data_IF_306864195788
#
_entry.id   IF_306864195788
#
_cell.length_a   1.000
_cell.length_b   1.000
_cell.length_c   1.000
_cell.angle_alpha   90.00
_cell.angle_beta   90.00
_cell.angle_gamma   90.00
#
_symmetry.space_group_name_H-M   'P 1'
#
loop_
_entity.id
_entity.type
_entity.pdbx_description
1 polymer ?
#
# COMPACT_ATOMS: atom_id res chain seq x y z
N UNK A 1 -15.13 22.99 5.34
CA UNK A 1 -13.94 22.92 4.86
C UNK A 1 -13.34 21.71 6.03
N UNK A 2 -12.19 20.67 5.49
CA UNK A 2 -11.32 19.90 6.48
C UNK A 2 -10.43 19.41 5.35
N UNK A 3 -9.22 19.58 6.08
CA UNK A 3 -8.58 19.08 6.21
C UNK A 3 -7.85 17.44 5.54
N UNK A 4 -7.52 16.87 4.89
CA UNK A 4 -7.43 15.47 5.33
C UNK A 4 -5.37 15.10 4.99
N UNK A 5 -5.30 14.74 5.65
CA UNK A 5 -3.42 14.01 5.77
C UNK A 5 -3.82 12.54 5.41
N UNK A 6 -2.60 12.42 4.69
CA UNK A 6 -1.93 10.57 4.31
C UNK A 6 -0.88 10.29 5.01
N UNK A 7 -0.67 10.44 6.39
CA UNK A 7 0.08 10.37 6.93
C UNK A 7 1.49 11.10 7.12
N UNK A 8 1.18 12.50 6.59
CA UNK A 8 2.24 13.44 6.63
C UNK A 8 2.19 14.07 8.04
N UNK A 9 4.00 14.14 8.25
CA UNK A 9 4.38 14.82 9.28
C UNK A 9 4.59 15.88 9.23
N UNK A 10 4.26 17.21 8.57
CA UNK A 10 4.09 18.35 8.51
C UNK A 10 3.26 19.21 8.46
N UNK A 11 1.87 18.52 8.14
CA UNK A 11 0.50 18.57 8.13
C UNK A 11 0.05 18.39 9.91
N UNK A 12 0.61 17.08 10.76
CA UNK A 12 0.71 17.04 12.02
C UNK A 12 1.30 18.27 13.28
N UNK A 13 2.75 18.53 12.66
CA UNK A 13 3.52 19.60 13.24
C UNK A 13 2.71 21.09 13.22
N UNK A 14 2.00 21.53 11.93
CA UNK A 14 1.33 23.04 11.96
C UNK A 14 0.53 22.89 12.29
N UNK A 15 -0.44 21.89 12.48
CA UNK A 15 -1.39 21.38 13.31
C UNK A 15 -0.96 21.79 15.00
N UNK A 16 0.11 21.22 15.45
CA UNK A 16 0.43 21.05 16.83
C UNK A 16 0.44 23.05 17.20
N UNK A 17 1.56 23.23 16.02
CA UNK A 17 2.55 24.77 16.39
C UNK A 17 1.16 25.99 15.87
N UNK A 18 0.64 26.23 15.04
CA UNK A 18 -0.30 27.21 14.30
C UNK A 18 -1.47 26.87 14.69
N UNK A 19 -2.35 25.77 15.72
CA UNK A 19 -3.56 25.27 15.82
C UNK A 19 -4.57 26.09 14.52
N UNK A 20 -4.74 26.04 13.45
CA UNK A 20 -5.84 26.30 12.63
C UNK A 20 -7.14 26.00 12.65
N UNK A 21 -8.34 26.90 12.98
CA UNK A 21 -9.50 26.37 12.96
C UNK A 21 -10.17 25.43 12.48
N UNK A 22 -9.30 25.47 11.01
CA UNK A 22 -10.10 24.07 9.86
C UNK A 22 -9.56 22.85 10.65
N UNK A 23 -10.74 22.14 10.79
CA UNK A 23 -10.18 20.72 11.13
C UNK A 23 -10.07 19.69 10.45
N UNK A 24 -8.80 18.74 10.77
CA UNK A 24 -8.68 17.98 10.30
C UNK A 24 -8.38 16.74 10.34
N UNK A 25 -8.57 15.36 9.39
CA UNK A 25 -8.78 14.22 9.33
C UNK A 25 -7.74 13.37 9.06
N UNK A 26 -6.97 12.37 9.85
CA UNK A 26 -6.05 11.44 9.16
C UNK A 26 -6.36 10.13 8.60
N UNK A 27 -5.74 10.06 7.70
CA UNK A 27 -6.63 8.49 6.96
C UNK A 27 -5.12 7.64 6.23
N UNK A 28 -5.01 6.62 6.77
CA UNK A 28 -3.95 5.77 6.92
C UNK A 28 -4.10 4.41 7.35
N UNK A 29 -3.40 3.22 7.14
CA UNK A 29 -3.21 1.97 7.65
C UNK A 29 -2.18 2.33 8.80
N UNK A 30 -1.14 3.03 9.04
CA UNK A 30 -0.55 3.10 9.69
C UNK A 30 -1.08 3.59 11.08
N UNK A 31 -2.19 4.02 11.43
CA UNK A 31 -2.76 4.65 12.41
C UNK A 31 -3.07 3.22 13.10
N UNK A 32 -3.34 2.28 12.74
CA UNK A 32 -3.43 0.52 13.46
C UNK A 32 -2.54 0.63 14.53
N UNK A 33 -1.22 1.45 14.43
CA UNK A 33 -0.14 1.22 15.51
C UNK A 33 -0.26 1.51 16.47
N UNK A 34 -1.48 2.77 16.75
CA UNK A 34 -1.53 3.42 18.09
C UNK A 34 -3.02 2.42 18.64
N UNK A 35 -3.41 1.77 17.63
CA UNK A 35 -4.93 0.67 18.28
C UNK A 35 -4.42 0.21 19.19
N UNK A 36 -5.40 -0.06 20.43
CA UNK A 36 -4.72 -0.90 21.27
C UNK A 36 -4.81 -2.08 21.57
N UNK A 37 -5.62 -2.92 20.21
CA UNK A 37 -5.67 -4.55 20.18
C UNK A 37 -5.00 -4.74 19.24
N UNK A 38 -3.99 -3.62 18.27
CA UNK A 38 -3.01 -3.97 17.51
C UNK A 38 -2.21 -5.00 17.77
N UNK A 39 -2.01 -6.72 17.55
CA UNK A 39 -1.12 -6.78 17.76
C UNK A 39 0.48 -6.89 16.88
N UNK A 40 1.66 -6.82 17.38
CA UNK A 40 2.87 -6.61 16.94
C UNK A 40 3.34 -8.27 16.55
N UNK A 41 3.87 -7.94 15.67
CA UNK A 41 5.35 -9.06 15.75
C UNK A 41 6.44 -8.70 16.74
N UNK A 42 6.85 -9.93 16.99
CA UNK A 42 7.87 -10.04 18.31
C UNK A 42 9.17 -8.99 17.30
N UNK A 43 8.84 -7.53 18.02
CA UNK A 43 10.11 -6.56 17.80
C UNK A 43 10.87 -6.17 18.70
N UNK A 44 11.82 -5.42 18.57
CA UNK A 44 12.48 -4.32 19.71
C UNK A 44 11.42 -3.06 19.96
N UNK A 45 11.16 -3.40 21.25
CA UNK A 45 10.75 -2.13 22.01
C UNK A 45 10.64 -0.95 21.65
N UNK A 46 12.57 -0.81 21.42
CA UNK A 46 12.80 0.46 20.67
C UNK A 46 12.32 1.74 19.32
N UNK A 47 11.90 0.07 18.61
CA UNK A 47 11.50 0.58 17.28
C UNK A 47 10.06 0.90 17.28
N UNK A 48 9.26 -0.10 18.14
CA UNK A 48 7.95 -0.11 18.32
C UNK A 48 7.59 1.37 18.76
N UNK A 49 8.15 1.93 19.92
CA UNK A 49 8.19 3.09 20.36
C UNK A 49 8.51 3.84 19.52
N UNK A 50 9.66 4.11 19.11
CA UNK A 50 9.73 4.97 17.89
C UNK A 50 8.77 5.02 16.42
N UNK A 51 8.33 3.57 16.05
CA UNK A 51 7.22 3.55 15.23
C UNK A 51 5.80 4.73 15.63
N UNK A 52 5.47 4.28 17.08
CA UNK A 52 4.26 4.83 17.49
C UNK A 52 4.33 6.22 17.75
N UNK A 53 5.72 6.97 18.57
CA UNK A 53 6.15 8.16 18.49
C UNK A 53 5.49 8.63 17.04
N UNK A 54 6.40 8.40 15.88
CA UNK A 54 6.50 8.92 14.46
C UNK A 54 4.74 9.41 14.30
N UNK A 55 4.34 8.02 14.45
CA UNK A 55 2.68 7.85 13.97
C UNK A 55 2.02 9.10 15.12
N UNK A 56 2.18 9.64 16.04
CA UNK A 56 1.53 10.30 17.01
C UNK A 56 1.66 11.83 16.42
N UNK A 57 2.91 11.92 16.14
CA UNK A 57 3.22 13.21 15.74
C UNK A 57 2.52 13.22 14.08
N UNK A 58 2.70 12.64 13.46
CA UNK A 58 1.71 12.97 11.96
C UNK A 58 0.62 13.51 12.04
N UNK A 59 0.07 13.38 13.08
CA UNK A 59 -1.44 12.96 13.73
C UNK A 59 -1.64 14.44 14.79
N UNK A 60 -1.07 14.82 15.09
CA UNK A 60 -1.04 15.61 16.37
C UNK A 60 -2.44 16.86 16.33
N UNK A 61 -3.17 16.74 17.22
CA UNK A 61 -4.37 17.62 16.96
C UNK A 61 -5.92 17.15 16.05
N UNK A 62 -4.94 15.97 15.37
CA UNK A 62 -6.22 15.46 14.70
C UNK A 62 -7.55 15.62 15.13
N UNK A 63 -8.49 15.83 14.63
CA UNK A 63 -10.21 15.80 14.80
C UNK A 63 -10.45 14.27 14.92
N UNK A 64 -9.65 13.20 13.89
CA UNK A 64 -10.29 11.88 13.83
C UNK A 64 -9.11 11.11 13.26
N UNK A 65 -8.90 9.84 13.24
CA UNK A 65 -7.81 8.76 12.61
C UNK A 65 -8.72 7.97 12.24
N UNK A 66 -9.06 7.86 10.99
CA UNK A 66 -9.23 6.61 9.97
C UNK A 66 -8.14 5.49 9.62
N UNK A 67 -8.38 4.47 10.46
CA UNK A 67 -7.30 3.64 10.35
C UNK A 67 -7.54 2.35 9.40
N UNK A 68 -7.41 2.55 8.36
CA UNK A 68 -7.11 1.60 6.82
C UNK A 68 -7.11 -0.10 7.43
N UNK A 69 -7.77 -0.75 7.39
CA UNK A 69 -7.57 -2.43 7.80
C UNK A 69 -8.17 -3.56 6.83
N UNK A 70 -7.94 -4.20 6.61
CA UNK A 70 -8.22 -5.74 6.03
C UNK A 70 -9.51 -6.53 6.77
N UNK A 71 -8.94 -6.61 8.18
CA UNK A 71 -10.32 -7.32 8.89
C UNK A 71 -10.76 -5.93 9.41
N UNK A 72 -12.07 -6.01 10.25
CA UNK A 72 -12.89 -5.75 11.07
C UNK A 72 -12.54 -5.45 12.52
N UNK A 73 -12.73 -3.92 12.94
CA UNK A 73 -12.03 -4.33 14.26
C UNK A 73 -12.68 -3.08 15.06
N UNK A 74 -13.09 -3.12 16.28
CA UNK A 74 -13.67 -2.34 16.89
C UNK A 74 -13.18 -0.86 16.93
N UNK A 75 -13.73 0.76 16.98
CA UNK A 75 -13.11 1.82 17.29
C UNK A 75 -12.45 2.22 18.34
N UNK A 76 -11.38 2.83 18.37
CA UNK A 76 -10.19 2.90 19.42
C UNK A 76 -10.94 4.67 20.31
N UNK A 77 -11.52 4.62 21.00
CA UNK A 77 -12.30 6.00 21.50
C UNK A 77 -11.35 6.65 22.24
N UNK A 78 -10.15 6.16 22.81
CA UNK A 78 -9.00 6.52 23.76
C UNK A 78 -8.02 7.36 22.44
N UNK A 79 -7.56 6.48 21.61
CA UNK A 79 -6.91 6.97 20.61
C UNK A 79 -7.18 8.15 19.07
N UNK A 80 -8.51 7.79 19.33
CA UNK A 80 -9.41 8.34 18.16
C UNK A 80 -9.49 7.84 17.10
N UNK A 81 -9.35 6.62 16.96
CA UNK A 81 -9.25 6.01 15.59
C UNK A 81 -10.34 5.01 15.78
N UNK A 82 -10.82 5.68 14.59
CA UNK A 82 -12.08 4.96 13.52
C UNK A 82 -11.90 3.40 12.89
N UNK A 83 -11.31 2.10 12.88
CA UNK A 83 -11.16 1.53 12.07
C UNK A 83 -12.54 1.63 10.72
N UNK A 84 -11.57 1.38 8.98
CA UNK A 84 -12.57 1.82 8.41
C UNK A 84 -11.66 1.01 7.10
N UNK A 85 -12.60 0.33 6.30
CA UNK A 85 -11.95 -0.49 4.94
C UNK A 85 -10.70 0.24 4.09
N UNK A 86 -10.22 -0.75 3.81
CA UNK A 86 -9.37 0.21 2.40
C UNK A 86 -9.83 1.20 1.43
N UNK A 87 -9.21 2.03 0.98
CA UNK A 87 -9.78 2.83 -0.14
C UNK A 87 -9.21 2.22 -0.96
N UNK A 88 -10.03 1.95 -2.18
CA UNK A 88 -9.82 1.52 -3.65
C UNK A 88 -10.04 2.50 -4.53
N UNK A 89 -9.06 2.48 -5.64
CA UNK A 89 -9.01 3.28 -6.59
C UNK A 89 -10.89 3.01 -7.25
N UNK A 90 -11.34 4.05 -8.20
CA UNK A 90 -12.67 3.90 -8.62
C UNK A 90 -12.83 3.09 -10.01
N UNK A 91 -11.30 3.24 -10.53
CA UNK A 91 -11.69 2.28 -11.68
C UNK A 91 -11.71 0.81 -10.87
N UNK A 92 -10.86 -0.04 -10.18
CA UNK A 92 -10.54 -0.79 -9.37
C UNK A 92 -12.24 -1.77 -9.16
N UNK A 93 -13.02 -0.90 -8.57
CA UNK A 93 -14.48 -1.51 -8.44
C UNK A 93 -15.07 -1.36 -9.52
N UNK A 94 -14.68 -1.12 -10.19
CA UNK A 94 -15.41 -1.28 -11.80
C UNK A 94 -14.61 -2.53 -12.93
N UNK A 95 -14.13 -2.87 -12.49
CA UNK A 95 -13.61 -3.97 -12.80
C UNK A 95 -13.77 -5.15 -13.05
N UNK A 96 -13.59 -6.24 -14.01
CA UNK A 96 -14.24 -7.28 -13.67
C UNK A 96 -12.69 -8.63 -13.77
N UNK A 97 -12.78 -9.16 -13.00
CA UNK A 97 -11.11 -10.22 -13.09
C UNK A 97 -11.27 -10.89 -13.84
N UNK A 98 -10.57 -11.55 -14.55
CA UNK A 98 -10.27 -12.39 -15.56
C UNK A 98 -8.93 -13.85 -15.01
N UNK A 99 -9.24 -14.86 -14.79
CA UNK A 99 -8.24 -15.58 -14.67
C UNK A 99 -7.37 -16.03 -15.80
N UNK A 100 -5.64 -15.14 -16.03
CA UNK A 100 -5.27 -15.08 -16.98
C UNK A 100 -3.86 -16.61 -16.60
N UNK A 101 -2.79 -16.40 -17.00
CA UNK A 101 -1.61 -17.61 -16.79
C UNK A 101 -0.52 -17.41 -16.65
N UNK A 102 -0.62 -15.55 -16.06
CA UNK A 102 0.90 -15.21 -15.54
C UNK A 102 0.42 -14.27 -14.23
N UNK A 103 1.91 -14.07 -13.84
CA UNK A 103 2.38 -13.40 -12.41
C UNK A 103 2.30 -11.71 -12.75
N UNK A 104 1.42 -11.06 -12.00
CA UNK A 104 1.59 -9.55 -12.14
C UNK A 104 2.06 -9.19 -11.13
N UNK A 105 3.44 -8.30 -10.96
CA UNK A 105 4.29 -7.95 -9.71
C UNK A 105 4.33 -6.67 -9.79
N UNK A 106 4.39 -6.14 -8.62
CA UNK A 106 4.90 -4.45 -8.04
C UNK A 106 6.22 -4.41 -7.56
N UNK A 107 7.39 -3.87 -7.58
CA UNK A 107 8.20 -3.20 -6.65
C UNK A 107 8.43 -1.86 -6.96
N UNK A 108 8.49 -0.86 -5.63
CA UNK A 108 8.56 0.13 -5.15
C UNK A 108 10.64 0.44 -5.89
N UNK A 109 11.36 -0.40 -5.63
CA UNK A 109 12.23 -0.47 -5.56
C UNK A 109 13.04 -1.26 -6.72
N UNK A 110 13.61 -0.98 -7.59
CA UNK A 110 14.60 -2.04 -8.63
C UNK A 110 15.28 -2.72 -8.16
N UNK A 111 16.25 -2.35 -6.87
CA UNK A 111 16.75 -3.48 -6.64
C UNK A 111 16.33 -4.82 -5.95
N UNK A 112 14.93 -4.88 -6.23
CA UNK A 112 14.25 -6.14 -5.90
C UNK A 112 14.41 -7.33 -7.66
N UNK A 113 14.72 -6.41 -8.44
CA UNK A 113 14.70 -7.15 -9.94
C UNK A 113 15.46 -8.39 -9.61
N UNK A 114 16.87 -8.61 -9.34
CA UNK A 114 17.52 -9.56 -8.76
C UNK A 114 16.58 -10.88 -8.72
N UNK A 115 15.62 -10.55 -7.38
CA UNK A 115 15.03 -12.11 -6.57
C UNK A 115 14.03 -12.38 -7.43
N UNK A 116 13.33 -11.18 -8.26
CA UNK A 116 12.33 -11.50 -9.50
C UNK A 116 13.02 -12.25 -10.61
N UNK A 117 14.60 -11.81 -10.91
CA UNK A 117 14.91 -13.03 -12.05
C UNK A 117 15.62 -14.75 -11.46
N UNK A 118 15.84 -14.34 -10.37
CA UNK A 118 16.20 -15.30 -9.62
C UNK A 118 14.89 -16.73 -9.47
N UNK A 119 13.02 -16.05 -9.04
CA UNK A 119 12.26 -16.50 -8.92
C UNK A 119 12.22 -17.44 -10.70
N UNK A 120 12.07 -16.64 -11.49
CA UNK A 120 12.22 -16.94 -12.57
C UNK A 120 13.35 -18.26 -13.80
N UNK A 121 14.05 -17.52 -12.89
CA UNK A 121 15.32 -19.24 -13.11
C UNK A 121 15.04 -20.25 -12.85
N UNK A 122 14.51 -20.44 -11.58
CA UNK A 122 13.72 -21.57 -11.49
C UNK A 122 11.99 -22.03 -11.89
N UNK A 123 11.23 -21.13 -12.19
CA UNK A 123 10.11 -21.10 -12.98
C UNK A 123 9.94 -20.17 -14.19
N UNK A 124 10.96 -20.82 -15.63
CA UNK A 124 10.83 -20.04 -16.84
C UNK A 124 9.38 -20.37 -17.52
N UNK A 125 8.66 -21.01 -17.15
CA UNK A 125 7.39 -21.69 -17.99
C UNK A 125 6.45 -20.61 -17.25
N UNK A 126 6.44 -19.81 -16.27
CA UNK A 126 5.79 -19.32 -15.84
C UNK A 126 5.91 -17.75 -16.30
N UNK A 127 4.61 -17.07 -17.12
CA UNK A 127 4.80 -15.94 -18.02
C UNK A 127 5.04 -14.40 -16.39
N UNK A 128 5.58 -13.75 -16.15
CA UNK A 128 6.11 -13.03 -15.33
C UNK A 128 6.29 -11.29 -15.59
N UNK A 129 5.49 -10.29 -15.14
CA UNK A 129 4.87 -9.23 -15.99
C UNK A 129 5.27 -7.87 -14.02
N UNK A 130 6.31 -7.32 -14.36
CA UNK A 130 6.75 -6.52 -12.81
C UNK A 130 6.60 -5.20 -13.76
N UNK A 131 5.95 -4.57 -13.07
CA UNK A 131 5.65 -3.37 -12.64
C UNK A 131 7.18 -2.10 -11.58
N UNK A 132 8.12 -1.35 -11.84
CA UNK A 132 8.59 -1.04 -11.11
C UNK A 132 8.43 0.51 -11.31
N UNK A 133 9.59 1.39 -10.54
CA UNK A 133 9.72 2.92 -10.66
C UNK A 133 11.49 3.04 -11.42
N UNK A 134 11.55 2.50 -12.52
CA UNK A 134 12.95 2.67 -12.99
C UNK A 134 12.73 3.42 -13.84
N UNK A 135 13.15 4.92 -13.94
CA UNK A 135 12.33 6.19 -15.15
C UNK A 135 14.13 5.96 -15.47
N UNK A 136 14.91 5.26 -15.74
CA UNK A 136 15.92 5.35 -16.93
C UNK A 136 15.72 3.84 -17.80
N UNK A 137 14.99 3.56 -17.70
CA UNK A 137 14.60 1.96 -18.30
C UNK A 137 13.03 2.12 -19.15
N UNK A 138 13.31 1.76 -20.16
CA UNK A 138 12.65 1.50 -21.42
C UNK A 138 11.23 1.36 -20.83
N UNK A 139 10.01 1.48 -21.52
CA UNK A 139 8.42 1.72 -21.14
C UNK A 139 7.86 -0.13 -20.97
N UNK A 140 9.33 -1.05 -21.22
CA UNK A 140 9.19 -2.50 -21.37
C UNK A 140 10.50 -3.23 -21.41
N UNK A 141 11.10 -3.44 -20.59
CA UNK A 141 12.20 -4.08 -20.79
C UNK A 141 12.27 -5.63 -20.47
N UNK A 142 12.66 -6.23 -21.78
CA UNK A 142 11.97 -7.99 -21.75
C UNK A 142 13.45 -8.26 -21.57
N UNK A 143 13.20 -9.33 -20.26
CA UNK A 143 14.48 -10.25 -20.06
C UNK A 143 14.28 -11.50 -21.05
N UNK A 144 13.45 -12.01 -20.97
CA UNK A 144 13.06 -13.26 -22.36
C UNK A 144 11.84 -13.03 -22.63
N UNK A 145 11.22 -14.18 -23.07
CA UNK A 145 10.07 -14.75 -23.28
C UNK A 145 8.67 -14.62 -22.33
N UNK A 146 9.12 -14.59 -20.96
CA UNK A 146 8.45 -15.16 -20.23
C UNK A 146 8.47 -13.82 -18.90
N UNK A 147 9.50 -13.15 -19.04
CA UNK A 147 9.59 -11.93 -18.06
C UNK A 147 10.07 -10.83 -18.38
N UNK A 148 9.24 -9.55 -18.15
CA UNK A 148 9.19 -8.42 -18.16
C UNK A 148 9.07 -8.00 -17.50
N UNK A 149 10.10 -6.62 -17.20
CA UNK A 149 9.64 -5.15 -16.60
C UNK A 149 9.20 -4.22 -17.24
N UNK A 150 8.36 -3.59 -16.60
CA UNK A 150 7.13 -2.44 -17.33
C UNK A 150 7.44 -1.32 -16.49
N UNK A 151 7.39 -0.20 -16.84
CA UNK A 151 7.59 1.28 -16.44
C UNK A 151 5.86 1.38 -15.66
N UNK A 152 5.64 2.28 -14.68
CA UNK A 152 4.36 2.59 -14.18
C UNK A 152 3.68 2.84 -14.46
N UNK A 153 2.39 2.29 -15.22
CA UNK A 153 1.56 3.14 -15.83
C UNK A 153 0.11 2.58 -15.36
N UNK A 154 -0.76 3.88 -14.76
CA UNK A 154 -1.81 3.33 -13.78
C UNK A 154 -2.83 1.83 -14.34
N UNK A 155 -3.37 2.44 -15.82
CA UNK A 155 -4.21 1.73 -16.55
C UNK A 155 -3.31 0.75 -16.67
N UNK A 156 -2.57 0.16 -17.34
CA UNK A 156 -1.61 -0.86 -17.91
C UNK A 156 -1.68 -1.77 -16.68
N UNK A 157 -1.18 -1.22 -15.78
CA UNK A 157 -1.13 -1.78 -14.11
C UNK A 157 -2.57 -2.08 -13.86
N UNK A 158 -3.51 -1.85 -13.35
CA UNK A 158 -4.94 -2.26 -13.16
C UNK A 158 -5.35 -3.14 -14.21
N UNK A 159 -4.91 -3.02 -15.38
CA UNK A 159 -5.54 -3.95 -16.46
C UNK A 159 -4.95 -5.45 -16.44
N UNK A 160 -3.78 -5.14 -15.99
CA UNK A 160 -2.65 -6.97 -15.49
C UNK A 160 -2.93 -7.05 -14.40
N UNK A 161 -3.39 -6.63 -13.77
CA UNK A 161 -3.86 -7.00 -12.22
C UNK A 161 -5.14 -7.71 -12.39
N UNK A 162 -6.29 -6.81 -13.01
CA UNK A 162 -7.76 -7.27 -13.18
C UNK A 162 -6.80 -8.85 -13.72
N UNK A 163 -6.50 -8.96 -14.82
CA UNK A 163 -6.35 -10.59 -15.38
C UNK A 163 -5.82 -11.31 -15.39
N UNK A 164 -4.67 -11.55 -14.03
CA UNK A 164 -4.01 -12.19 -13.48
C UNK A 164 -3.92 -13.27 -12.83
N UNK A 165 -3.02 -14.05 -12.84
CA UNK A 165 -3.49 -15.46 -12.09
C UNK A 165 -3.17 -15.54 -10.75
N UNK A 166 -2.11 -14.68 -10.12
CA UNK A 166 -1.57 -14.08 -8.87
C UNK A 166 -0.63 -12.99 -8.90
N UNK A 167 -0.73 -11.94 -7.89
CA UNK A 167 -0.48 -10.65 -7.47
C UNK A 167 0.79 -11.27 -6.57
N UNK A 168 2.20 -10.07 -7.09
CA UNK A 168 3.45 -10.62 -5.88
C UNK A 168 3.46 -8.90 -6.05
N UNK A 169 3.97 -8.51 -4.75
CA UNK A 169 4.55 -7.18 -4.49
C UNK A 169 5.60 -7.12 -3.11
N UNK A 170 5.67 -5.94 -3.17
CA UNK A 170 6.69 -5.60 -2.04
C UNK A 170 5.99 -5.42 -0.66
N UNK A 171 4.56 -5.84 -0.58
CA UNK A 171 4.00 -5.17 0.10
C UNK A 171 3.15 -3.86 0.58
N UNK A 172 2.91 -3.22 -1.09
CA UNK A 172 2.64 -1.75 -0.27
C UNK A 172 0.78 -2.20 -0.12
N UNK A 173 0.43 -1.69 0.63
CA UNK A 173 -0.78 -1.98 1.33
C UNK A 173 -2.24 -1.56 0.01
N UNK A 174 -1.59 -0.23 -0.58
CA UNK A 174 -3.22 0.12 -1.50
C UNK A 174 -3.05 -1.19 -2.55
N UNK A 175 -1.68 -1.10 -3.24
CA UNK A 175 -2.21 -2.44 -4.52
C UNK A 175 -2.38 -3.90 -3.56
N UNK A 176 -2.18 -4.09 -2.24
CA UNK A 176 -2.49 -5.52 -2.05
C UNK A 176 -4.02 -5.38 -1.78
N UNK A 177 -4.48 -4.40 -1.13
CA UNK A 177 -5.95 -4.03 -1.27
C UNK A 177 -6.82 -4.45 -2.19
N UNK A 178 -6.40 -3.61 -3.46
CA UNK A 178 -6.95 -3.75 -5.13
C UNK A 178 -6.79 -5.47 -5.64
N UNK A 179 -5.46 -5.67 -5.14
CA UNK A 179 -5.29 -7.33 -5.24
C UNK A 179 -6.44 -8.00 -5.02
N UNK A 180 -6.47 -8.18 -3.58
CA UNK A 180 -7.64 -9.09 -2.97
C UNK A 180 -8.73 -8.81 -3.27
N UNK A 181 -9.25 -7.40 -3.41
CA UNK A 181 -10.72 -7.14 -4.55
C UNK A 181 -11.37 -7.52 -5.44
N UNK A 182 -10.18 -7.54 -6.51
CA UNK A 182 -10.02 -8.54 -7.76
C UNK A 182 -10.03 -10.01 -7.30
N UNK A 183 -9.87 -10.48 -6.22
CA UNK A 183 -9.89 -12.26 -5.45
C UNK A 183 -8.52 -12.45 -6.00
N UNK A 184 -7.27 -11.83 -6.56
CA UNK A 184 -6.37 -12.52 -6.75
C UNK A 184 -5.27 -12.74 -5.75
N UNK A 185 -5.28 -14.05 -5.14
CA UNK A 185 -4.17 -14.80 -4.45
C UNK A 185 -2.38 -13.70 -4.69
#
# INVERSE_FOLDING_TARGET
EVVINFYELLTGLTYALFRPSVPYVCIGHQYLFLHNHFEFPRKSVIQLSMLRFFTRMTSLRASRRLALSFRKMESDRTERISVVPPLLRREVTAMQPEQGNYIHGYMVNSGFADSVEAFHALHPEIPVHFFWDKQDADEVTKVDATLSFHQIDDVKFLNRMAGCRAYASTAGFESICEAMYLGKP
#
